data_IF_864248075018
#
_entry.id   IF_864248075018
#
_cell.length_a   1.000
_cell.length_b   1.000
_cell.length_c   1.000
_cell.angle_alpha   90.00
_cell.angle_beta   90.00
_cell.angle_gamma   90.00
#
_symmetry.space_group_name_H-M   'P 1'
#
loop_
_entity.id
_entity.type
_entity.pdbx_description
1 polymer ?
#
# COMPACT_ATOMS: atom_id res chain seq x y z
N UNK A 1 -6.61 23.11 25.04
CA UNK A 1 -7.58 23.90 23.92
C UNK A 1 -7.10 24.42 22.86
N UNK A 2 -6.95 23.25 22.17
CA UNK A 2 -6.40 23.47 20.44
C UNK A 2 -7.69 23.39 19.65
N UNK A 3 -8.76 25.18 19.11
CA UNK A 3 -9.67 25.10 18.29
C UNK A 3 -9.27 24.61 16.94
N UNK A 4 -10.29 23.54 16.38
CA UNK A 4 -10.32 22.97 15.12
C UNK A 4 -10.15 24.15 13.88
N UNK A 5 -8.40 24.28 12.92
CA UNK A 5 -8.59 25.45 12.57
C UNK A 5 -9.27 25.65 11.27
N UNK A 6 -9.93 26.46 11.29
CA UNK A 6 -11.03 26.65 10.55
C UNK A 6 -10.75 26.79 8.60
N UNK A 7 -9.59 26.90 8.55
CA UNK A 7 -8.84 26.54 7.78
C UNK A 7 -8.44 25.16 7.03
N UNK A 8 -8.29 24.60 7.74
CA UNK A 8 -8.32 23.11 7.82
C UNK A 8 -9.47 22.36 7.33
N UNK A 9 -10.96 22.86 7.96
CA UNK A 9 -12.25 22.23 7.12
C UNK A 9 -12.76 22.70 6.20
N UNK A 10 -11.91 24.07 5.62
CA UNK A 10 -12.28 24.83 4.43
C UNK A 10 -10.96 24.13 3.32
N UNK A 11 -9.98 23.84 3.26
CA UNK A 11 -9.34 23.25 2.48
C UNK A 11 -9.70 21.79 2.14
N UNK A 12 -10.40 20.54 3.15
CA UNK A 12 -10.74 19.67 3.06
C UNK A 12 -12.24 19.68 1.74
N UNK A 13 -13.06 20.62 2.27
CA UNK A 13 -14.07 21.13 0.92
C UNK A 13 -13.37 21.55 -0.34
N UNK A 14 -12.23 22.30 -0.21
CA UNK A 14 -11.47 22.52 -1.68
C UNK A 14 -11.15 21.22 -1.99
N UNK A 15 -10.60 20.57 -1.66
CA UNK A 15 -9.51 19.36 -2.58
C UNK A 15 -10.60 18.20 -2.73
N UNK A 16 -11.89 18.20 -1.55
CA UNK A 16 -12.71 17.57 -2.15
C UNK A 16 -13.68 18.07 -3.69
N UNK A 17 -13.54 19.16 -3.56
CA UNK A 17 -13.96 20.09 -5.15
C UNK A 17 -12.96 19.36 -6.46
N UNK A 18 -11.85 19.68 -6.25
CA UNK A 18 -11.14 19.20 -7.09
C UNK A 18 -10.75 17.58 -7.55
N UNK A 19 -11.03 16.75 -6.49
CA UNK A 19 -10.74 15.39 -6.45
C UNK A 19 -12.28 15.49 -7.24
N UNK A 20 -13.17 15.86 -7.16
CA UNK A 20 -14.83 15.95 -7.90
C UNK A 20 -14.79 16.23 -9.09
N UNK A 21 -14.10 17.13 -8.96
CA UNK A 21 -13.84 17.42 -11.12
C UNK A 21 -13.29 17.11 -12.01
N UNK A 22 -12.10 16.07 -11.17
CA UNK A 22 -11.38 14.99 -12.04
C UNK A 22 -12.12 14.00 -12.28
N UNK A 23 -12.87 13.64 -11.13
CA UNK A 23 -13.71 12.48 -10.85
C UNK A 23 -15.47 13.07 -12.12
N UNK A 24 -15.58 13.96 -11.70
CA UNK A 24 -16.63 14.75 -13.11
C UNK A 24 -15.94 14.68 -14.72
N UNK A 25 -14.75 14.68 -14.57
CA UNK A 25 -14.29 14.75 -16.08
C UNK A 25 -14.03 12.77 -16.26
N UNK A 26 -13.94 12.05 -15.48
CA UNK A 26 -13.82 10.92 -15.84
C UNK A 26 -15.13 9.93 -15.81
N UNK A 27 -16.02 10.65 -14.83
CA UNK A 27 -16.90 9.93 -14.97
C UNK A 27 -18.19 9.19 -15.58
N UNK A 28 -18.03 9.27 -17.13
CA UNK A 28 -19.27 8.38 -17.61
C UNK A 28 -18.48 6.64 -17.38
N UNK A 29 -19.43 6.65 -16.53
CA UNK A 29 -20.01 4.89 -16.34
C UNK A 29 -20.53 4.47 -17.71
N UNK A 30 -19.74 3.56 -18.12
CA UNK A 30 -20.32 2.75 -19.80
C UNK A 30 -20.86 1.69 -19.13
N UNK A 31 -21.93 1.20 -18.71
CA UNK A 31 -22.55 -0.14 -18.49
C UNK A 31 -22.19 -0.87 -19.81
N UNK A 32 -21.51 -1.95 -19.17
CA UNK A 32 -20.70 -2.82 -20.33
C UNK A 32 -19.50 -2.93 -19.97
N UNK A 33 -18.21 -2.06 -19.87
CA UNK A 33 -17.33 -2.40 -19.39
C UNK A 33 -16.51 -3.06 -18.15
N UNK A 34 -15.41 -4.42 -18.40
CA UNK A 34 -15.14 -5.09 -17.08
C UNK A 34 -14.83 -3.94 -15.98
N UNK A 35 -15.22 -4.04 -15.08
CA UNK A 35 -14.82 -3.06 -13.76
C UNK A 35 -13.52 -4.25 -12.83
N UNK A 36 -12.75 -4.85 -13.55
CA UNK A 36 -11.87 -5.51 -12.75
C UNK A 36 -10.70 -4.48 -12.49
N UNK A 37 -9.95 -4.56 -11.74
CA UNK A 37 -8.79 -3.60 -11.10
C UNK A 37 -7.70 -3.20 -11.96
N UNK A 38 -7.16 -4.25 -12.25
CA UNK A 38 -6.26 -4.67 -13.43
C UNK A 38 -6.36 -3.88 -14.90
N UNK A 39 -7.69 -3.86 -15.35
CA UNK A 39 -8.03 -2.62 -16.40
C UNK A 39 -8.44 -1.81 -16.21
N UNK A 40 -8.73 -1.23 -14.90
CA UNK A 40 -8.68 -0.06 -14.39
C UNK A 40 -7.57 0.50 -14.22
N UNK A 41 -6.38 0.22 -14.00
CA UNK A 41 -5.09 0.65 -13.77
C UNK A 41 -4.38 0.94 -14.58
N UNK A 42 -4.36 -0.42 -16.25
CA UNK A 42 -3.81 -0.01 -17.48
C UNK A 42 -4.09 0.82 -18.21
N UNK A 43 -5.65 1.34 -17.72
CA UNK A 43 -6.44 2.11 -18.52
C UNK A 43 -5.72 3.65 -18.04
N UNK A 44 -4.96 3.94 -16.37
CA UNK A 44 -4.92 4.93 -15.85
C UNK A 44 -6.25 5.44 -15.59
N UNK A 45 -7.20 4.58 -14.99
CA UNK A 45 -8.11 4.96 -14.20
C UNK A 45 -8.48 4.60 -12.82
N UNK A 46 -7.58 3.95 -12.15
CA UNK A 46 -7.54 3.75 -10.62
C UNK A 46 -7.28 4.80 -9.95
N UNK A 47 -8.15 5.19 -9.07
CA UNK A 47 -7.97 6.23 -8.77
C UNK A 47 -7.74 5.89 -6.89
N UNK A 48 -6.35 5.98 -6.54
CA UNK A 48 -6.21 5.11 -5.19
C UNK A 48 -6.26 5.75 -4.09
N UNK A 49 -6.54 5.28 -2.74
CA UNK A 49 -6.27 5.76 -1.50
C UNK A 49 -5.53 4.81 -0.84
N UNK A 50 -4.52 5.11 -0.27
CA UNK A 50 -3.96 4.32 0.70
C UNK A 50 -4.18 4.69 2.48
N UNK A 51 -5.20 3.23 3.16
CA UNK A 51 -5.63 3.17 4.31
C UNK A 51 -5.00 2.54 5.40
N UNK A 52 -4.50 2.87 6.62
CA UNK A 52 -4.32 2.29 7.42
C UNK A 52 -5.50 1.50 8.24
N UNK A 53 -5.77 0.76 8.19
CA UNK A 53 -7.47 0.25 8.99
C UNK A 53 -7.05 0.54 10.46
N UNK A 54 -6.16 0.07 11.10
CA UNK A 54 -6.10 0.89 12.74
C UNK A 54 -6.26 2.02 12.95
N UNK A 55 -6.11 2.64 12.21
CA UNK A 55 -6.53 4.43 12.31
C UNK A 55 -7.57 4.74 11.72
N UNK A 56 -8.16 4.40 9.92
CA UNK A 56 -8.72 5.07 9.45
C UNK A 56 -10.33 5.47 9.89
N UNK A 57 -11.02 4.30 10.72
CA UNK A 57 -12.04 4.61 11.96
C UNK A 57 -11.79 4.66 13.08
N UNK A 58 -10.80 5.21 13.89
CA UNK A 58 -10.29 4.72 15.11
C UNK A 58 -11.21 5.49 15.85
N UNK A 59 -11.84 5.41 16.90
CA UNK A 59 -13.08 6.44 17.84
C UNK A 59 -12.17 6.83 18.82
N UNK A 60 -11.34 8.03 18.66
CA UNK A 60 -10.52 8.91 20.23
C UNK A 60 -11.36 9.62 20.23
N UNK A 61 -12.11 9.53 21.53
CA UNK A 61 -13.18 10.19 21.90
C UNK A 61 -12.54 11.71 22.74
N UNK A 62 -11.34 11.18 23.50
CA UNK A 62 -10.63 12.20 24.10
C UNK A 62 -9.65 13.18 23.38
N UNK A 63 -9.39 12.60 22.02
CA UNK A 63 -8.51 13.37 21.64
C UNK A 63 -6.88 13.53 21.68
N UNK A 64 -6.53 12.43 22.56
CA UNK A 64 -5.21 11.90 23.24
C UNK A 64 -4.13 10.85 21.99
N UNK A 65 -4.47 10.92 21.07
CA UNK A 65 -4.30 9.95 19.82
C UNK A 65 -4.00 8.62 20.57
N UNK A 66 -4.43 8.40 21.37
CA UNK A 66 -4.12 6.48 22.28
C UNK A 66 -5.87 6.21 22.03
N UNK A 67 -5.61 4.48 22.03
CA UNK A 67 -6.89 4.01 22.27
C UNK A 67 -6.99 3.73 23.73
N UNK A 68 -7.93 4.35 24.43
CA UNK A 68 -8.35 4.09 25.82
C UNK A 68 -9.10 3.48 26.08
N UNK A 69 -9.38 3.42 27.20
CA UNK A 69 -10.95 1.52 27.97
C UNK A 69 -11.98 2.60 27.59
N UNK A 70 -12.95 2.44 26.58
CA UNK A 70 -14.50 2.93 26.14
C UNK A 70 -13.86 3.36 24.82
N UNK A 71 -12.91 3.37 24.30
CA UNK A 71 -12.57 3.51 22.83
C UNK A 71 -12.01 2.51 21.98
N UNK A 72 -12.74 2.59 20.44
CA UNK A 72 -12.16 1.70 19.64
C UNK A 72 -10.73 2.20 18.41
N UNK A 73 -9.92 1.00 18.26
CA UNK A 73 -9.26 1.17 17.18
C UNK A 73 -9.51 0.76 15.71
N UNK A 74 -9.63 1.11 15.02
CA UNK A 74 -9.81 0.94 13.28
C UNK A 74 -9.66 -0.41 13.09
N UNK A 75 -10.96 -1.34 12.70
CA UNK A 75 -10.83 -2.17 12.30
C UNK A 75 -12.11 -2.58 11.00
N UNK A 76 -12.06 -3.92 10.32
CA UNK A 76 -12.94 -3.75 8.85
C UNK A 76 -14.07 -3.77 9.18
N UNK A 77 -15.06 -3.51 10.22
CA UNK A 77 -16.45 -3.34 10.52
C UNK A 77 -16.36 -2.05 10.71
N UNK A 78 -15.91 -0.86 11.79
CA UNK A 78 -15.81 -0.04 11.38
C UNK A 78 -15.71 1.22 10.18
N UNK A 79 -14.73 0.39 9.35
CA UNK A 79 -14.13 1.05 8.26
C UNK A 79 -15.13 1.06 7.54
N UNK A 80 -16.21 0.57 7.63
CA UNK A 80 -17.51 0.24 6.39
C UNK A 80 -17.96 1.75 6.29
N UNK A 81 -18.31 2.03 8.12
CA UNK A 81 -18.95 3.43 8.04
C UNK A 81 -18.33 4.49 7.05
N UNK A 82 -17.32 4.21 7.01
CA UNK A 82 -16.45 5.75 5.71
C UNK A 82 -16.51 5.33 4.53
N UNK A 83 -17.12 4.21 3.82
CA UNK A 83 -16.99 3.43 2.29
C UNK A 83 -17.61 4.93 1.39
N UNK A 84 -18.55 5.57 2.18
CA UNK A 84 -20.00 6.16 1.16
C UNK A 84 -18.71 8.05 1.20
N UNK A 85 -17.98 7.88 2.00
CA UNK A 85 -17.43 9.45 1.77
C UNK A 85 -16.16 8.95 0.93
N UNK A 86 -15.56 8.36 1.32
CA UNK A 86 -14.64 7.61 -0.26
C UNK A 86 -14.82 7.47 -0.95
N UNK A 87 -15.92 6.95 -1.66
CA UNK A 87 -16.79 7.08 -2.92
C UNK A 87 -17.03 8.47 -3.35
N UNK A 88 -17.51 9.22 -2.43
CA UNK A 88 -17.90 10.48 -2.85
C UNK A 88 -16.90 11.63 -3.37
N UNK A 89 -15.71 11.17 -2.73
CA UNK A 89 -14.47 11.91 -2.95
C UNK A 89 -13.93 11.35 -4.67
N UNK A 90 -14.52 10.40 -5.07
CA UNK A 90 -14.50 9.66 -6.30
C UNK A 90 -13.24 8.36 -6.65
N UNK A 91 -12.68 7.88 -5.27
CA UNK A 91 -12.16 7.59 -5.20
C UNK A 91 -12.45 5.53 -5.97
N UNK A 92 -12.11 5.00 -6.37
CA UNK A 92 -12.33 3.68 -6.85
C UNK A 92 -11.43 2.33 -6.35
N UNK A 93 -10.08 3.03 -5.82
CA UNK A 93 -9.22 1.94 -5.28
C UNK A 93 -8.72 2.14 -3.82
N UNK A 94 -9.37 1.32 -3.04
CA UNK A 94 -8.28 1.15 -2.12
C UNK A 94 -7.08 0.38 -1.44
N UNK A 95 -6.12 1.03 -1.61
CA UNK A 95 -4.83 0.15 -0.89
C UNK A 95 -4.94 -0.04 0.88
N UNK A 96 -5.27 -1.40 0.46
CA UNK A 96 -5.19 -1.38 2.65
C UNK A 96 -3.64 -1.67 2.80
N UNK A 97 -2.90 -0.93 4.18
CA UNK A 97 -1.79 -1.33 4.32
C UNK A 97 -1.81 -3.15 5.25
N UNK A 98 -0.59 -3.52 5.59
CA UNK A 98 -0.60 -5.09 5.69
C UNK A 98 -1.66 -5.22 7.13
N UNK A 99 -2.12 -6.00 6.61
CA UNK A 99 -3.35 -7.12 7.59
C UNK A 99 -2.76 -8.46 8.16
N UNK A 100 -1.82 -8.33 8.25
CA UNK A 100 -1.07 -9.34 9.01
C UNK A 100 -0.95 -8.89 10.75
N UNK A 101 -0.73 -10.21 11.27
CA UNK A 101 -0.57 -9.99 12.75
C UNK A 101 1.36 -9.00 12.56
N UNK A 102 0.82 -8.12 13.47
CA UNK A 102 2.61 -7.62 13.85
C UNK A 102 2.88 -8.41 15.52
N UNK A 103 4.22 -8.48 14.77
CA UNK A 103 5.05 -9.12 15.93
C UNK A 103 5.39 -8.10 17.21
N UNK A 104 5.60 -8.32 18.28
CA UNK A 104 5.86 -7.71 19.54
C UNK A 104 7.08 -7.67 20.06
N UNK A 105 8.26 -8.70 19.60
CA UNK A 105 9.44 -8.62 19.90
C UNK A 105 10.06 -7.81 19.19
N UNK A 106 11.15 -6.52 20.13
CA UNK A 106 11.83 -5.80 19.28
C UNK A 106 11.39 -4.62 18.24
N UNK A 107 9.57 -4.82 18.35
CA UNK A 107 9.05 -3.94 17.80
C UNK A 107 9.22 -2.04 18.32
N UNK A 108 8.65 -1.39 17.16
CA UNK A 108 9.41 0.30 17.37
C UNK A 108 7.97 0.70 18.19
N UNK A 109 8.04 1.79 18.77
CA UNK A 109 6.68 2.10 19.66
C UNK A 109 6.11 1.36 20.08
N UNK A 110 4.86 1.71 20.90
CA UNK A 110 3.80 0.46 21.86
C UNK A 110 3.12 -0.22 20.92
N UNK A 111 2.63 0.12 19.35
CA UNK A 111 2.02 -0.63 18.17
C UNK A 111 2.48 -1.31 17.45
N UNK A 112 3.63 -1.70 17.06
CA UNK A 112 4.51 -2.13 16.14
C UNK A 112 4.35 -1.45 15.00
N UNK A 113 5.37 -1.55 13.89
CA UNK A 113 5.31 -1.44 12.65
C UNK A 113 3.89 -2.85 11.75
N UNK A 114 3.21 -2.22 10.75
CA UNK A 114 2.63 -3.24 10.42
C UNK A 114 3.11 -3.91 9.12
N UNK A 115 4.21 -3.11 9.05
CA UNK A 115 5.30 -4.43 8.11
C UNK A 115 6.26 -4.99 8.26
N UNK A 116 6.08 -5.41 10.15
CA UNK A 116 6.47 -6.26 11.00
C UNK A 116 5.53 -7.54 11.07
N UNK A 117 5.62 -8.19 10.37
CA UNK A 117 4.71 -9.30 9.78
C UNK A 117 5.58 -10.76 11.05
N UNK A 118 4.03 -10.75 11.81
CA UNK A 118 4.58 -12.21 12.47
C UNK A 118 4.09 -13.35 11.73
N UNK A 119 3.23 -13.38 10.98
CA UNK A 119 3.47 -14.22 10.19
C UNK A 119 2.55 -13.66 8.68
N UNK A 120 2.24 -14.53 7.28
CA UNK A 120 1.72 -14.25 6.10
C UNK A 120 0.58 -14.72 5.79
N UNK A 121 -0.06 -15.71 7.04
CA UNK A 121 -1.04 -16.45 6.44
C UNK A 121 -2.41 -16.60 7.48
N UNK A 122 -2.43 -15.62 8.00
CA UNK A 122 -3.59 -14.98 8.93
C UNK A 122 -4.54 -13.53 9.60
N UNK A 123 -5.35 -12.89 9.75
CA UNK A 123 -5.49 -11.94 9.95
C UNK A 123 -4.89 -11.07 11.47
N UNK A 124 -4.47 -9.78 11.45
CA UNK A 124 -4.40 -8.91 12.64
C UNK A 124 -5.82 -9.26 13.42
N UNK A 125 -5.07 -9.81 14.64
CA UNK A 125 -6.49 -9.51 15.69
C UNK A 125 -6.90 -8.20 16.12
N UNK A 126 -6.27 -7.07 15.87
CA UNK A 126 -6.21 -6.00 16.24
C UNK A 126 -7.22 -5.07 15.17
N UNK A 127 -6.90 -5.67 13.99
CA UNK A 127 -7.96 -5.23 13.03
C UNK A 127 -9.56 -5.76 13.11
N UNK A 128 -9.98 -6.91 13.80
CA UNK A 128 -11.18 -7.58 13.95
C UNK A 128 -11.98 -6.56 15.07
N UNK A 129 -13.21 -7.00 15.16
CA UNK A 129 -14.09 -6.37 16.06
C UNK A 129 -14.85 -7.61 16.72
N UNK A 130 -13.72 -7.45 18.22
CA UNK A 130 -14.40 -8.68 19.47
C UNK A 130 -15.47 -8.73 19.43
N UNK A 131 -16.49 -7.74 19.23
CA UNK A 131 -17.45 -8.04 20.07
C UNK A 131 -18.57 -8.58 19.06
N UNK A 132 -18.01 -8.50 17.46
CA UNK A 132 -18.91 -9.13 16.51
C UNK A 132 -18.94 -10.85 16.69
N UNK A 133 -19.97 -11.28 16.07
CA UNK A 133 -20.10 -12.27 16.47
C UNK A 133 -19.36 -13.82 14.73
N UNK A 134 -19.14 -12.79 13.97
CA UNK A 134 -18.35 -13.09 12.73
C UNK A 134 -16.86 -13.70 12.87
N UNK A 135 -16.25 -14.15 12.56
CA UNK A 135 -15.02 -14.59 12.42
C UNK A 135 -14.03 -13.65 11.49
N UNK A 136 -13.03 -13.29 11.75
CA UNK A 136 -11.89 -12.93 11.41
C UNK A 136 -11.81 -12.65 9.63
N UNK A 137 -12.08 -13.76 9.29
CA UNK A 137 -12.28 -14.17 7.43
C UNK A 137 -13.67 -13.40 7.09
N UNK A 138 -14.91 -13.49 8.24
CA UNK A 138 -15.87 -13.33 7.70
C UNK A 138 -16.13 -11.44 7.91
N UNK A 139 -15.56 -11.00 9.01
CA UNK A 139 -15.29 -9.76 9.14
C UNK A 139 -14.36 -8.80 7.43
N UNK A 140 -12.89 -9.17 7.18
CA UNK A 140 -12.62 -9.08 6.07
C UNK A 140 -13.51 -8.77 4.90
N UNK A 141 -13.93 -10.25 4.60
CA UNK A 141 -15.01 -10.74 3.25
C UNK A 141 -16.17 -9.39 3.49
N UNK A 142 -16.49 -9.62 4.24
CA UNK A 142 -17.77 -8.39 4.54
C UNK A 142 -17.03 -6.86 4.36
N UNK A 143 -16.09 -6.45 4.44
CA UNK A 143 -15.46 -5.05 4.34
C UNK A 143 -15.08 -4.90 2.59
N UNK A 144 -14.47 -5.90 1.87
CA UNK A 144 -14.03 -6.14 0.69
C UNK A 144 -15.29 -6.71 0.20
N UNK A 145 -16.70 -6.97 0.20
CA UNK A 145 -17.77 -7.06 -0.37
C UNK A 145 -18.48 -5.48 -0.24
N UNK A 146 -18.50 -4.69 1.08
CA UNK A 146 -19.13 -3.73 1.30
C UNK A 146 -18.16 -2.59 -0.15
N UNK A 147 -16.88 -2.80 -0.06
CA UNK A 147 -16.26 -1.53 -1.06
C UNK A 147 -17.02 -2.28 -2.09
N UNK A 148 -16.71 -3.17 -2.92
CA UNK A 148 -17.80 -3.91 -4.32
C UNK A 148 -18.87 -3.48 -4.38
N UNK A 149 -19.60 -3.42 -3.52
CA UNK A 149 -21.03 -3.06 -3.85
C UNK A 149 -20.68 -1.22 -3.75
N UNK A 150 -19.67 -0.62 -3.34
CA UNK A 150 -19.90 0.82 -4.39
C UNK A 150 -19.03 0.56 -5.07
N UNK A 151 -18.18 0.25 -5.69
CA UNK A 151 -17.37 -0.28 -7.21
C UNK A 151 -16.11 0.28 -6.75
N UNK A 152 -15.91 0.05 -5.64
CA UNK A 152 -14.30 0.27 -4.63
C UNK A 152 -13.88 -1.17 -5.02
N UNK A 153 -12.50 -1.22 -5.70
CA UNK A 153 -11.35 -2.00 -5.65
C UNK A 153 -10.81 -2.11 -4.66
N UNK A 154 -9.99 -3.68 -4.36
CA UNK A 154 -9.37 -3.39 -2.59
C UNK A 154 -7.57 -4.13 -3.41
N UNK A 155 -6.79 -3.61 -2.28
CA UNK A 155 -5.51 -3.98 -2.83
C UNK A 155 -5.03 -4.21 -1.60
N UNK A 156 -4.09 -5.58 -1.18
CA UNK A 156 -3.95 -5.31 0.28
C UNK A 156 -1.95 -5.61 -0.17
N UNK A 157 -2.01 -4.79 0.67
CA UNK A 157 -0.12 -4.34 0.74
C UNK A 157 0.64 -6.27 1.77
N UNK A 158 1.51 -6.55 1.14
CA UNK A 158 2.53 -7.78 1.42
C UNK A 158 3.72 -7.22 1.77
N UNK A 159 4.03 -7.39 2.94
CA UNK A 159 4.90 -7.00 3.86
C UNK A 159 6.22 -7.54 3.01
N UNK A 160 7.69 -7.26 3.02
CA UNK A 160 8.95 -8.05 2.36
C UNK A 160 9.35 -8.45 3.81
N UNK A 161 9.21 -8.13 4.71
CA UNK A 161 9.96 -8.88 5.52
C UNK A 161 9.36 -9.42 6.66
N UNK A 162 9.55 -10.29 7.88
CA UNK A 162 9.27 -10.84 8.79
C UNK A 162 9.59 -10.37 10.27
N UNK A 163 8.53 -10.03 11.13
CA UNK A 163 9.04 -9.69 12.87
C UNK A 163 10.38 -10.20 13.12
N UNK A 164 10.73 -10.38 14.66
CA UNK A 164 11.88 -11.02 15.17
C UNK A 164 10.76 -12.37 15.76
N UNK A 165 9.44 -12.00 16.15
CA UNK A 165 8.85 -13.59 16.78
C UNK A 165 9.27 -14.35 15.38
N UNK A 166 8.51 -13.86 14.32
CA UNK A 166 8.32 -14.98 13.52
C UNK A 166 9.98 -15.88 12.48
N UNK A 167 10.87 -14.90 12.88
CA UNK A 167 12.32 -15.68 13.33
C UNK A 167 12.36 -16.73 14.13
N UNK A 168 12.36 -16.32 15.50
CA UNK A 168 11.71 -17.55 16.86
C UNK A 168 11.00 -18.71 16.19
N UNK A 169 10.04 -18.58 15.62
CA UNK A 169 8.94 -19.79 15.58
C UNK A 169 9.59 -20.40 13.49
N UNK A 170 10.23 -19.35 12.79
CA UNK A 170 10.43 -19.93 11.13
C UNK A 170 11.32 -19.29 11.12
N UNK A 171 13.05 -19.57 11.83
CA UNK A 171 14.01 -19.23 11.55
C UNK A 171 14.80 -19.66 9.55
N UNK A 172 14.49 -20.79 9.48
CA UNK A 172 14.42 -21.35 8.19
C UNK A 172 14.02 -20.08 6.82
N UNK A 173 13.05 -18.90 6.89
CA UNK A 173 12.51 -18.35 6.21
C UNK A 173 13.61 -17.37 5.60
N UNK A 174 14.54 -17.50 6.88
CA UNK A 174 15.17 -15.78 7.41
C UNK A 174 17.13 -15.50 6.86
N UNK A 175 17.26 -14.71 6.23
CA UNK A 175 18.63 -14.64 5.94
C UNK A 175 19.56 -14.86 7.49
N UNK A 176 20.62 -15.61 7.61
CA UNK A 176 21.33 -15.83 8.90
C UNK A 176 22.70 -14.80 8.61
N UNK A 177 23.38 -14.77 9.61
CA UNK A 177 24.93 -14.38 9.65
C UNK A 177 25.44 -15.89 9.91
N UNK A 178 27.30 -15.37 10.34
CA UNK A 178 27.87 -16.63 10.30
C UNK A 178 27.78 -17.66 12.48
N UNK A 179 26.49 -16.30 13.19
CA UNK A 179 26.50 -16.98 14.23
C UNK A 179 24.75 -17.20 14.59
N UNK A 180 23.70 -17.43 13.19
CA UNK A 180 23.14 -17.73 12.91
C UNK A 180 21.84 -16.98 13.50
N UNK A 181 22.10 -15.90 13.20
CA UNK A 181 21.28 -14.87 13.98
C UNK A 181 20.41 -13.88 12.73
N UNK A 182 19.41 -13.15 12.93
CA UNK A 182 18.92 -12.84 11.42
C UNK A 182 19.10 -11.39 11.37
N UNK A 183 19.17 -11.89 9.90
CA UNK A 183 19.64 -9.76 9.35
C UNK A 183 18.61 -8.95 9.53
N UNK A 184 19.31 -7.78 10.31
CA UNK A 184 18.70 -6.67 10.70
C UNK A 184 18.79 -5.20 9.51
N UNK A 185 18.14 -4.86 8.33
CA UNK A 185 18.25 -3.79 7.35
C UNK A 185 18.72 -2.67 8.68
N UNK A 186 19.17 -2.15 7.42
CA UNK A 186 19.79 -0.81 8.40
C UNK A 186 19.07 0.22 9.06
N UNK A 187 18.08 0.55 8.54
CA UNK A 187 17.23 1.63 7.86
C UNK A 187 15.66 1.00 9.08
N UNK A 188 15.76 -0.07 8.77
CA UNK A 188 14.38 -0.82 9.67
C UNK A 188 14.31 -1.64 10.65
N UNK A 189 14.60 -1.25 12.50
CA UNK A 189 15.45 -2.21 12.92
C UNK A 189 14.51 -3.12 13.69
N UNK A 190 12.98 -3.02 13.47
CA UNK A 190 12.01 -3.56 14.11
C UNK A 190 12.05 -5.16 12.96
N UNK A 191 12.04 -5.12 11.48
CA UNK A 191 11.98 -6.22 11.15
C UNK A 191 12.90 -7.00 10.56
N UNK A 192 13.59 -8.10 10.01
CA UNK A 192 14.33 -9.27 9.63
C UNK A 192 14.19 -9.63 8.58
N UNK A 193 15.12 -9.50 7.38
CA UNK A 193 15.07 -10.17 6.29
C UNK A 193 15.28 -11.82 5.35
N UNK A 194 13.81 -11.88 4.84
CA UNK A 194 14.09 -13.02 4.37
C UNK A 194 14.47 -13.56 3.41
N UNK A 195 15.03 -14.67 3.44
CA UNK A 195 15.46 -15.68 2.85
C UNK A 195 15.38 -16.00 1.29
N UNK A 196 14.74 -15.04 0.30
CA UNK A 196 14.24 -15.43 -0.99
C UNK A 196 14.93 -16.43 -1.82
N UNK A 197 16.29 -16.64 -1.63
CA UNK A 197 17.39 -17.20 -2.63
C UNK A 197 17.98 -16.49 -3.62
N UNK A 198 17.75 -16.97 -4.63
CA UNK A 198 18.24 -16.22 -6.09
C UNK A 198 17.43 -16.77 -7.17
N UNK A 199 17.33 -15.84 -8.83
CA UNK A 199 17.29 -16.37 -9.66
C UNK A 199 17.97 -17.92 -9.92
N UNK A 200 18.68 -18.45 -9.50
CA UNK A 200 19.09 -19.50 -9.69
C UNK A 200 18.07 -20.85 -9.14
N UNK A 201 18.06 -20.61 -7.71
CA UNK A 201 17.62 -21.02 -6.95
C UNK A 201 16.53 -20.23 -5.81
N UNK A 202 15.75 -20.58 -5.65
CA UNK A 202 14.48 -19.86 -4.66
C UNK A 202 14.30 -20.65 -3.42
N UNK A 203 14.03 -19.72 -2.26
CA UNK A 203 14.10 -20.66 -1.55
C UNK A 203 12.59 -21.11 -1.43
N UNK A 204 12.44 -22.50 -1.23
CA UNK A 204 11.01 -22.59 -1.01
C UNK A 204 9.97 -22.74 -0.20
N UNK A 205 10.38 -22.43 1.47
CA UNK A 205 9.81 -22.17 2.42
C UNK A 205 8.99 -20.66 2.54
N UNK A 206 9.98 -19.73 1.99
CA UNK A 206 9.73 -18.69 1.45
C UNK A 206 8.45 -18.28 0.36
N UNK A 207 8.34 -19.09 -0.35
CA UNK A 207 7.50 -18.85 -1.50
C UNK A 207 6.34 -19.71 -1.08
N UNK A 208 6.31 -20.31 0.12
CA UNK A 208 5.07 -21.17 0.31
C UNK A 208 4.44 -20.20 1.10
N UNK A 209 5.28 -19.50 1.89
CA UNK A 209 4.75 -18.56 2.86
C UNK A 209 4.20 -17.54 2.50
N UNK A 210 4.24 -16.91 1.22
CA UNK A 210 4.22 -15.83 0.26
C UNK A 210 2.51 -16.45 -0.60
N UNK A 211 2.81 -17.84 -0.96
CA UNK A 211 1.50 -19.06 -1.75
C UNK A 211 0.13 -18.34 -1.05
N UNK A 212 0.79 -18.79 0.86
CA UNK A 212 -0.05 -18.70 1.70
C UNK A 212 -0.92 -17.68 1.80
N UNK A 213 -0.39 -16.38 1.98
CA UNK A 213 -0.88 -14.94 1.47
C UNK A 213 -1.37 -14.66 0.46
N UNK A 214 -1.49 -15.04 -0.53
CA UNK A 214 -2.19 -15.04 -1.15
C UNK A 214 -3.34 -15.82 -1.41
N UNK A 215 -3.20 -17.19 -1.02
CA UNK A 215 -4.44 -17.58 -0.83
C UNK A 215 -5.21 -16.94 0.23
N UNK A 216 -4.68 -16.32 1.31
CA UNK A 216 -5.51 -15.56 2.02
C UNK A 216 -6.13 -14.46 1.22
N UNK A 217 -5.42 -13.94 0.43
CA UNK A 217 -5.79 -12.52 0.04
C UNK A 217 -6.92 -12.84 -0.95
N UNK A 218 -6.90 -13.88 -1.70
CA UNK A 218 -7.50 -14.84 -2.84
C UNK A 218 -9.13 -15.07 -2.19
N UNK A 219 -9.29 -16.03 -0.99
CA UNK A 219 -9.98 -15.81 -0.57
C UNK A 219 -11.08 -14.75 0.57
N UNK A 220 -10.59 -13.95 0.77
CA UNK A 220 -10.67 -12.64 1.42
C UNK A 220 -11.99 -11.70 0.21
N UNK A 221 -11.40 -12.00 -0.89
CA UNK A 221 -11.84 -11.24 -2.62
C UNK A 221 -11.36 -10.01 -3.15
N UNK A 222 -9.80 -9.75 -2.38
CA UNK A 222 -9.27 -8.45 -2.89
C UNK A 222 -8.95 -9.24 -4.33
N UNK A 223 -8.69 -7.66 -4.87
CA UNK A 223 -8.77 -7.52 -6.30
C UNK A 223 -7.21 -7.19 -7.00
N UNK A 224 -5.92 -7.37 -5.76
CA UNK A 224 -4.80 -7.01 -6.09
C UNK A 224 -3.84 -7.29 -5.27
N UNK A 225 -2.71 -7.28 -5.17
CA UNK A 225 -1.34 -6.77 -3.72
C UNK A 225 -0.24 -5.62 -4.43
N UNK A 226 -0.30 -4.88 -3.32
CA UNK A 226 0.83 -3.86 -3.69
C UNK A 226 2.14 -4.95 -2.96
N UNK A 227 3.24 -4.70 -3.58
CA UNK A 227 4.72 -6.05 -3.08
C UNK A 227 5.64 -4.59 -2.08
N UNK A 228 5.50 -4.75 -1.14
CA UNK A 228 6.53 -4.05 -0.20
C UNK A 228 7.64 -3.80 -0.96
N UNK A 229 8.71 -3.05 -1.04
CA UNK A 229 9.96 -3.24 -1.30
C UNK A 229 9.75 -4.02 -2.17
N UNK A 230 9.45 -4.49 -3.43
CA UNK A 230 9.78 -5.41 -4.09
C UNK A 230 10.80 -5.79 -4.34
N UNK A 231 11.89 -4.39 -4.46
CA UNK A 231 12.97 -4.59 -5.44
C UNK A 231 13.78 -5.55 -4.38
N UNK A 232 13.88 -6.03 -2.78
CA UNK A 232 15.08 -6.93 -2.50
C UNK A 232 14.60 -8.27 -2.98
N UNK A 233 13.87 -8.67 -3.20
CA UNK A 233 13.58 -9.96 -4.04
C UNK A 233 13.76 -10.50 -5.28
N UNK A 234 14.37 -11.82 -5.81
CA UNK A 234 14.39 -12.02 -7.38
C UNK A 234 13.74 -12.26 -8.19
N UNK A 235 13.96 -11.58 -9.18
CA UNK A 235 12.79 -11.63 -10.13
C UNK A 235 11.62 -12.98 -10.53
N UNK A 236 13.07 -14.17 -10.14
CA UNK A 236 12.61 -15.27 -10.63
C UNK A 236 11.38 -16.00 -9.41
N UNK A 237 11.43 -14.98 -8.01
CA UNK A 237 10.54 -15.29 -7.06
C UNK A 237 8.93 -14.39 -7.37
N UNK A 238 9.03 -13.66 -7.74
CA UNK A 238 8.21 -12.75 -8.54
C UNK A 238 6.99 -13.26 -9.26
N UNK A 239 8.18 -13.55 -10.41
CA UNK A 239 7.12 -14.39 -11.42
C UNK A 239 6.45 -16.11 -11.03
N UNK A 240 7.13 -16.74 -10.14
CA UNK A 240 6.69 -17.78 -9.97
C UNK A 240 5.03 -17.28 -8.88
N UNK A 241 5.30 -16.02 -8.01
CA UNK A 241 4.03 -15.63 -7.27
C UNK A 241 3.74 -15.01 -8.04
N UNK A 242 3.76 -14.67 -9.30
CA UNK A 242 2.57 -13.69 -9.85
C UNK A 242 1.71 -15.00 -10.71
N UNK A 243 2.57 -16.29 -11.41
CA UNK A 243 2.03 -17.21 -12.15
C UNK A 243 1.09 -17.55 -11.66
N UNK A 244 1.16 -18.25 -10.05
CA UNK A 244 0.65 -18.80 -9.11
C UNK A 244 -0.47 -18.24 -9.00
N UNK A 245 -0.44 -16.93 -9.02
CA UNK A 245 -2.08 -15.73 -8.46
C UNK A 245 -2.72 -16.07 -9.69
N UNK A 246 -2.34 -15.77 -10.71
CA UNK A 246 -2.97 -15.69 -12.10
C UNK A 246 -3.36 -16.75 -12.66
N UNK A 247 -3.07 -18.30 -12.20
CA UNK A 247 -3.83 -19.42 -12.50
C UNK A 247 -4.98 -19.38 -11.69
N UNK A 248 -5.22 -18.47 -10.83
CA UNK A 248 -6.43 -18.98 -10.47
C UNK A 248 -7.26 -17.77 -9.96
N UNK A 249 -6.87 -16.68 -10.88
CA UNK A 249 -7.28 -15.06 -10.95
C UNK A 249 -6.64 -14.31 -11.87
N UNK A 250 -6.89 -14.88 -13.13
CA UNK A 250 -5.98 -14.20 -14.12
C UNK A 250 -5.95 -12.33 -14.32
N UNK A 251 -6.89 -12.04 -13.51
CA UNK A 251 -7.00 -10.91 -13.65
C UNK A 251 -6.57 -9.78 -12.56
N UNK A 252 -5.99 -10.59 -12.00
CA UNK A 252 -5.15 -10.03 -10.65
C UNK A 252 -4.33 -9.14 -10.50
N UNK A 253 -3.91 -7.89 -10.07
CA UNK A 253 -3.17 -6.90 -10.15
C UNK A 253 -1.94 -6.79 -9.32
N UNK A 254 -1.05 -6.57 -9.88
CA UNK A 254 0.16 -6.59 -8.83
C UNK A 254 1.13 -5.17 -8.94
N UNK A 255 1.23 -4.65 -8.22
CA UNK A 255 1.90 -3.27 -7.99
C UNK A 255 3.31 -3.44 -7.17
N UNK A 256 4.41 -2.69 -7.56
CA UNK A 256 5.60 -2.88 -7.00
C UNK A 256 5.86 -1.88 -6.45
N UNK A 257 5.92 -1.66 -4.93
CA UNK A 257 6.87 -0.59 -4.38
C UNK A 257 8.53 -0.49 -5.11
N UNK A 258 8.46 0.15 -5.80
CA UNK A 258 10.00 0.05 -6.67
C UNK A 258 9.86 1.70 -6.99
N UNK A 259 10.91 2.30 -6.89
CA UNK A 259 10.89 3.59 -8.31
C UNK A 259 12.61 3.31 -8.52
N UNK A 260 12.46 4.17 -9.99
CA UNK A 260 13.28 4.31 -11.09
C UNK A 260 14.58 5.21 -10.44
N UNK A 261 14.46 5.56 -9.24
CA UNK A 261 15.79 6.63 -8.50
C UNK A 261 16.02 5.47 -7.81
N UNK A 262 15.68 4.33 -6.94
CA UNK A 262 16.40 3.40 -6.63
C UNK A 262 17.19 2.59 -6.98
N UNK A 263 18.46 2.78 -6.46
CA UNK A 263 20.04 1.87 -7.57
C UNK A 263 20.51 0.75 -6.34
N UNK A 264 20.06 0.50 -5.49
CA UNK A 264 20.83 -0.31 -4.46
C UNK A 264 19.30 -0.60 -3.02
N UNK A 265 20.13 -1.56 -2.50
CA UNK A 265 19.27 -2.55 -1.85
C UNK A 265 19.37 -1.97 -0.38
N UNK A 266 18.31 -2.10 0.32
CA UNK A 266 18.73 -1.25 1.81
C UNK A 266 19.47 -1.96 3.10
N UNK A 267 20.00 -3.22 2.31
CA UNK A 267 21.32 -3.55 3.38
C UNK A 267 21.79 -4.60 2.03
N UNK A 268 23.15 -4.89 2.34
CA UNK A 268 24.60 -5.80 1.70
C UNK A 268 23.86 -7.02 1.78
N UNK A 269 23.06 -7.27 2.53
CA UNK A 269 22.21 -8.76 2.07
C UNK A 269 21.26 -8.87 1.27
N UNK A 270 21.19 -8.06 1.08
CA UNK A 270 19.58 -8.57 0.20
C UNK A 270 19.72 -8.21 -1.18
N UNK A 271 19.28 -8.77 -2.30
CA UNK A 271 19.19 -8.73 -3.57
C UNK A 271 18.68 -7.36 -3.84
N UNK A 272 19.36 -7.06 -5.05
CA UNK A 272 18.33 -5.59 -6.07
C UNK A 272 18.28 -6.10 -7.16
N UNK A 273 16.13 -6.07 -7.68
CA UNK A 273 15.88 -5.94 -8.71
C UNK A 273 15.20 -4.89 -9.03
N UNK A 274 15.92 -3.89 -10.42
CA UNK A 274 14.94 -3.09 -10.15
C UNK A 274 14.20 -2.82 -11.02
N UNK A 275 12.99 -1.44 -10.90
CA UNK A 275 12.15 -1.70 -11.40
C UNK A 275 11.33 -2.34 -12.57
N UNK A 276 12.33 -2.09 -13.78
CA UNK A 276 12.02 -2.57 -15.19
C UNK A 276 12.57 -4.11 -15.23
N UNK A 277 13.10 -4.95 -14.18
CA UNK A 277 12.82 -6.45 -14.11
C UNK A 277 11.91 -6.54 -13.40
N UNK A 278 11.21 -6.35 -12.42
CA UNK A 278 9.87 -6.62 -11.64
C UNK A 278 9.02 -6.01 -12.85
N UNK A 279 8.87 -5.28 -13.64
CA UNK A 279 7.67 -5.12 -14.74
C UNK A 279 8.07 -6.02 -15.60
N UNK A 280 8.94 -6.80 -16.10
CA UNK A 280 9.38 -8.08 -16.80
C UNK A 280 8.77 -8.88 -16.17
N UNK A 281 9.10 -9.40 -14.44
CA UNK A 281 8.85 -10.37 -14.37
C UNK A 281 6.95 -10.05 -14.29
N UNK A 282 6.33 -9.36 -14.32
CA UNK A 282 4.79 -9.62 -14.43
C UNK A 282 4.32 -8.50 -13.58
N UNK A 283 4.98 -7.77 -12.91
CA UNK A 283 3.93 -7.07 -12.23
C UNK A 283 3.25 -5.49 -13.35
N UNK A 284 2.30 -5.20 -13.11
CA UNK A 284 1.40 -4.34 -13.68
C UNK A 284 1.87 -2.90 -13.70
N UNK A 285 2.37 -2.23 -12.75
CA UNK A 285 2.92 -1.38 -12.47
C UNK A 285 3.61 -0.87 -11.42
N UNK A 286 4.86 0.06 -11.47
CA UNK A 286 5.33 0.45 -10.22
C UNK A 286 4.53 1.64 -9.71
N UNK A 287 5.74 2.73 -8.39
CA UNK A 287 5.63 3.76 -8.26
C UNK A 287 6.86 4.68 -9.16
N UNK A 288 6.25 5.38 -9.79
CA UNK A 288 7.01 6.58 -10.36
C UNK A 288 7.76 7.40 -8.96
N UNK A 289 9.26 8.14 -9.59
CA UNK A 289 9.84 8.80 -8.44
C UNK A 289 8.88 10.23 -8.25
N UNK A 290 7.79 10.35 -8.18
CA UNK A 290 7.09 11.06 -8.29
C UNK A 290 6.99 11.91 -6.88
N UNK A 291 7.78 11.02 -5.75
CA UNK A 291 7.48 12.10 -4.43
C UNK A 291 8.86 12.68 -4.28
N UNK A 292 9.78 12.51 -5.48
CA UNK A 292 11.05 13.58 -5.75
C UNK A 292 10.51 14.80 -5.93
N UNK A 293 9.10 15.29 -6.97
CA UNK A 293 8.70 16.24 -7.15
C UNK A 293 9.11 17.71 -6.54
N UNK A 294 9.03 17.81 -4.74
CA UNK A 294 9.62 18.72 -3.78
C UNK A 294 11.51 19.41 -4.76
N UNK A 295 11.88 18.25 -4.99
CA UNK A 295 13.38 18.85 -5.85
C UNK A 295 13.44 18.92 -7.25
N UNK A 296 12.26 18.73 -7.85
CA UNK A 296 12.35 19.47 -9.53
C UNK A 296 11.99 20.78 -9.53
N UNK A 297 12.90 21.21 -10.60
CA UNK A 297 12.25 21.88 -11.46
C UNK A 297 11.14 21.96 -12.48
N UNK A 298 10.33 22.86 -13.16
CA UNK A 298 9.53 22.43 -14.11
C UNK A 298 10.05 21.65 -15.48
N UNK A 299 11.16 21.76 -15.67
CA UNK A 299 11.36 21.17 -16.63
C UNK A 299 11.94 19.49 -16.40
N UNK A 300 12.64 19.30 -15.30
CA UNK A 300 12.82 17.92 -14.73
C UNK A 300 11.25 17.05 -14.61
N UNK A 301 10.29 17.84 -13.96
CA UNK A 301 9.14 17.13 -13.90
C UNK A 301 8.47 16.99 -15.44
N UNK A 302 8.41 17.46 -16.43
CA UNK A 302 8.09 17.27 -17.43
C UNK A 302 8.97 16.03 -18.35
N UNK A 303 10.41 16.05 -18.11
CA UNK A 303 10.91 15.51 -18.41
C UNK A 303 10.82 14.16 -17.57
N UNK A 304 10.56 13.93 -16.49
CA UNK A 304 10.38 12.19 -15.73
C UNK A 304 8.65 12.12 -15.98
N UNK A 305 8.01 13.02 -17.09
CA UNK A 305 6.39 12.46 -17.06
C UNK A 305 6.59 11.82 -18.49
N UNK A 306 7.49 12.25 -19.50
CA UNK A 306 7.80 12.02 -20.92
C UNK A 306 8.60 10.55 -20.28
N UNK A 307 9.62 10.04 -19.44
CA UNK A 307 10.10 9.18 -19.21
C UNK A 307 9.49 7.98 -19.20
N UNK A 308 8.16 8.59 -17.92
CA UNK A 308 7.13 7.62 -18.05
C UNK A 308 6.68 6.48 -18.89
N UNK A 309 5.56 7.88 -20.00
CA UNK A 309 5.24 7.24 -21.14
C UNK A 309 5.78 6.95 -22.07
N UNK A 310 7.01 6.90 -22.49
CA UNK A 310 8.17 6.25 -23.14
C UNK A 310 8.33 5.28 -22.39
N UNK A 311 8.96 4.64 -21.09
CA UNK A 311 9.17 3.35 -20.53
C UNK A 311 7.94 2.26 -20.91
N UNK A 312 6.59 3.14 -20.50
CA UNK A 312 5.25 1.94 -20.40
C UNK A 312 4.74 1.75 -21.72
N UNK A 313 5.34 2.76 -22.45
CA UNK A 313 5.06 2.45 -24.32
C UNK A 313 6.32 1.46 -25.05
N UNK A 314 7.42 1.34 -23.79
CA UNK A 314 8.52 0.15 -24.77
C UNK A 314 7.75 -1.08 -24.29
N UNK A 315 6.75 -1.96 -23.59
CA UNK A 315 6.49 -3.43 -22.76
C UNK A 315 5.58 -3.33 -24.17
N UNK A 316 5.54 -4.65 -24.52
CA UNK A 316 4.70 -5.40 -25.33
C UNK A 316 3.40 -5.27 -24.67
N UNK A 317 3.31 -6.15 -23.31
CA UNK A 317 1.73 -6.18 -22.53
C UNK A 317 1.68 -4.50 -21.94
N UNK A 318 0.50 -3.89 -21.78
CA UNK A 318 0.25 -2.93 -21.04
C UNK A 318 0.96 -2.70 -19.62
N UNK A 319 1.16 -1.82 -19.14
CA UNK A 319 2.11 -1.04 -17.71
C UNK A 319 1.62 -0.08 -17.87
N UNK A 320 1.50 0.68 -16.25
CA UNK A 320 1.08 2.07 -15.49
C UNK A 320 2.04 2.06 -14.56
N UNK A 321 1.86 3.67 -14.00
CA UNK A 321 2.71 3.85 -13.06
C UNK A 321 1.73 4.38 -11.87
N UNK A 322 2.00 4.13 -10.56
CA UNK A 322 1.03 4.86 -9.46
C UNK A 322 1.75 6.27 -9.45
N UNK A 323 1.12 7.51 -9.69
CA UNK A 323 1.46 8.73 -9.42
C UNK A 323 1.20 9.16 -8.38
N UNK A 324 2.33 8.73 -7.41
CA UNK A 324 2.08 9.25 -5.79
C UNK A 324 3.31 10.21 -5.28
N UNK A 325 2.84 11.58 -5.19
CA UNK A 325 3.39 12.69 -4.15
C UNK A 325 3.63 12.69 -2.67
N UNK A 326 3.05 11.63 -1.87
CA UNK A 326 3.39 11.21 -0.73
C UNK A 326 2.48 9.58 -0.54
N UNK A 327 3.48 9.29 0.26
CA UNK A 327 2.86 7.67 0.83
C UNK A 327 2.64 7.63 2.24
N UNK A 328 2.53 6.47 2.77
CA UNK A 328 2.15 6.58 4.25
C UNK A 328 4.08 6.61 5.00
N UNK A 329 4.76 6.37 4.06
CA UNK A 329 6.27 6.64 4.41
C UNK A 329 7.10 8.14 4.53
N UNK A 330 6.37 9.08 3.68
CA UNK A 330 6.50 10.31 4.17
C UNK A 330 5.97 11.17 5.18
N UNK A 331 6.62 12.43 5.54
CA UNK A 331 5.66 13.27 6.21
C UNK A 331 5.12 14.03 5.51
N UNK A 332 3.66 14.22 5.99
CA UNK A 332 2.72 15.19 5.13
C UNK A 332 2.91 16.38 4.47
N UNK A 333 2.85 16.64 3.13
CA UNK A 333 3.11 17.82 2.36
C UNK A 333 2.89 18.88 2.79
N UNK A 334 2.05 18.97 3.35
CA UNK A 334 1.30 20.17 4.51
C UNK A 334 2.02 20.43 5.20
N UNK A 335 2.68 19.25 6.13
CA UNK A 335 3.46 20.11 7.26
C UNK A 335 5.36 20.36 6.56
N UNK A 336 5.67 19.99 5.16
CA UNK A 336 6.57 20.20 5.08
C UNK A 336 6.74 20.99 4.13
N UNK A 337 5.49 21.40 3.50
CA UNK A 337 5.52 22.54 2.30
C UNK A 337 4.54 23.81 2.29
N UNK A 338 4.12 23.16 3.53
CA UNK A 338 2.38 24.64 3.21
C UNK A 338 1.48 23.91 2.43
N UNK A 339 0.12 24.52 2.43
CA UNK A 339 -1.41 24.37 2.22
C UNK A 339 -1.15 24.62 0.55
N UNK A 340 -0.63 25.69 0.37
CA UNK A 340 -0.43 26.28 -1.55
C UNK A 340 0.27 25.21 -2.05
N UNK A 341 1.28 24.23 -1.61
CA UNK A 341 1.81 23.25 -2.32
C UNK A 341 1.17 21.89 -2.42
N UNK A 342 0.54 21.90 -1.16
CA UNK A 342 -0.36 20.39 -1.24
C UNK A 342 -1.44 20.85 -1.92
N UNK A 343 -1.94 21.81 -2.13
CA UNK A 343 -3.22 21.97 -3.08
C UNK A 343 -2.44 21.54 -4.76
N UNK A 344 -1.33 22.48 -5.11
CA UNK A 344 -0.94 22.06 -6.47
C UNK A 344 -1.06 21.03 -6.58
N UNK A 345 0.15 20.45 -5.35
CA UNK A 345 0.35 19.01 -5.57
C UNK A 345 -1.14 17.85 -6.60
N UNK A 346 -2.15 18.15 -5.40
CA UNK A 346 -3.43 17.36 -5.27
C UNK A 346 -3.88 17.38 -6.86
N UNK A 347 -4.03 18.95 -7.15
CA UNK A 347 -4.11 19.03 -9.13
C UNK A 347 -3.58 18.42 -10.05
N UNK A 348 -2.01 18.38 -9.72
CA UNK A 348 -1.14 17.94 -10.83
C UNK A 348 -1.41 16.36 -10.55
N UNK A 349 -1.75 15.35 -9.34
CA UNK A 349 -1.81 14.31 -9.09
C UNK A 349 -3.23 13.89 -10.26
N UNK A 350 -4.33 14.88 -9.56
CA UNK A 350 -5.64 14.64 -10.43
C UNK A 350 -5.84 15.11 -12.27
N UNK A 351 -4.69 15.40 -12.73
CA UNK A 351 -4.84 15.67 -14.12
C UNK A 351 -3.78 15.08 -14.87
N UNK A 352 -2.31 14.82 -14.27
CA UNK A 352 -1.51 13.93 -15.21
C UNK A 352 -2.51 12.07 -15.78
N UNK A 353 -1.67 11.86 -16.62
CA UNK A 353 -2.10 10.37 -17.46
C UNK A 353 -1.85 9.46 -17.06
N UNK A 354 -1.47 8.96 -15.50
CA UNK A 354 -1.53 8.19 -14.59
C UNK A 354 -2.47 7.87 -13.75
N UNK A 355 -2.04 6.63 -12.84
CA UNK A 355 -3.22 6.31 -11.57
C UNK A 355 -2.65 7.15 -10.39
N UNK A 356 -3.36 8.39 -10.17
CA UNK A 356 -3.20 9.12 -8.85
C UNK A 356 -3.56 8.10 -7.31
N UNK A 357 -2.43 8.72 -6.44
CA UNK A 357 -2.30 8.04 -5.26
C UNK A 357 -2.33 9.02 -3.82
N UNK A 358 -3.07 8.97 -3.23
CA UNK A 358 -3.56 9.49 -2.33
C UNK A 358 -3.30 8.76 -0.81
N UNK A 359 -2.93 9.38 0.31
CA UNK A 359 -2.94 8.89 1.58
C UNK A 359 -4.23 9.29 2.59
N UNK A 360 -5.24 8.44 3.10
CA UNK A 360 -6.36 9.10 3.85
C UNK A 360 -5.75 9.90 4.73
N UNK A 361 -4.73 9.76 5.16
CA UNK A 361 -3.96 10.93 6.68
C UNK A 361 -3.30 12.24 6.12
N UNK A 362 -3.52 12.34 4.82
CA UNK A 362 -2.90 13.56 4.24
C UNK A 362 -2.96 14.67 4.83
N UNK A 363 -3.79 15.43 5.79
CA UNK A 363 -4.47 16.02 6.48
C UNK A 363 -4.57 15.99 8.06
N UNK A 364 -4.80 15.04 8.52
CA UNK A 364 -4.47 14.84 9.93
C UNK A 364 -3.21 14.14 10.57
N UNK A 365 -3.05 15.23 11.49
CA UNK A 365 -1.64 15.25 12.18
C UNK A 365 -1.96 14.39 13.33
N UNK A 366 -1.03 12.96 13.78
CA UNK A 366 0.21 12.74 12.89
C UNK A 366 -0.36 11.71 11.87
N UNK A 367 0.91 11.46 11.71
CA UNK A 367 1.94 10.83 10.40
C UNK A 367 2.15 9.33 11.84
N UNK A 368 1.64 8.24 10.90
CA UNK A 368 1.17 6.62 11.52
C UNK A 368 3.32 6.35 11.51
N UNK A 369 4.33 7.52 11.91
CA UNK A 369 4.84 7.36 11.97
C UNK A 369 5.74 8.39 13.45
N UNK A 370 4.62 9.27 13.59
CA UNK A 370 4.34 10.08 14.78
C UNK A 370 3.63 9.81 15.62
N UNK A 371 3.25 8.46 16.09
CA UNK A 371 2.56 7.07 16.52
C UNK A 371 3.62 5.76 17.02
N UNK A 372 4.61 5.63 16.89
CA UNK A 372 5.37 5.03 16.92
C UNK A 372 6.26 5.44 18.09
#
# INVERSE_FOLDING_TARGET
MCIPNQGVMIMLKKISCALIIAAAAGGMVFAGENNDLRSLFLKNKANICGINLRTFNAKDINGNEIIDEGEAGGNFLNAIERLDEIQNLGINVLHVLPITPVGRLKALGTAGSVYAAEDFWSINPQLVDKNSNLSDIEQAKKFINECHKRNIRVIIDLPSCGAYDLFLTHPELFIKDSRQCSIVPTDWTDVRLLNTGTNKRLNQDVLDAHKRFVNLVLELGADGIRADVATIKPSAFWVEIIKYTRAKDPEFLFLAEASDSWREPPSIYAQFTPYDKLLQAGFDGYYGSFFNLKDWNADEFIEHVRFNQKLLNSYREPKSVILSFTTHDEVSPVLLHGEDFSIMISWLNATLPFNPYCICLLYTSPSPRDCS
#
